data_IF_158078963597
#
_entry.id   IF_158078963597
#
_cell.length_a   1.000
_cell.length_b   1.000
_cell.length_c   1.000
_cell.angle_alpha   90.00
_cell.angle_beta   90.00
_cell.angle_gamma   90.00
#
_symmetry.space_group_name_H-M   'P 1'
#
loop_
_entity.id
_entity.type
_entity.pdbx_description
1 polymer ?
#
# COMPACT_ATOMS: atom_id res chain seq x y z
N UNK A 1 21.88 -42.61 -7.97
CA UNK A 1 20.16 -42.43 -8.69
C UNK A 1 20.67 -41.02 -9.13
N UNK A 2 19.74 -41.06 -10.56
CA UNK A 2 19.75 -40.01 -11.34
C UNK A 2 18.79 -38.83 -11.51
N UNK A 3 19.90 -37.45 -10.96
CA UNK A 3 19.00 -36.37 -10.90
C UNK A 3 18.21 -36.00 -11.94
N UNK A 4 16.66 -35.32 -11.94
CA UNK A 4 15.94 -35.06 -13.17
C UNK A 4 16.88 -33.80 -13.08
N UNK A 5 16.39 -33.92 -14.90
CA UNK A 5 16.73 -32.42 -15.64
C UNK A 5 16.37 -31.41 -14.88
N UNK A 6 17.13 -30.39 -15.14
CA UNK A 6 16.92 -29.22 -14.23
C UNK A 6 15.86 -28.43 -14.58
N UNK A 7 15.30 -28.62 -15.82
CA UNK A 7 13.99 -28.13 -16.58
C UNK A 7 12.32 -28.59 -16.35
N UNK A 8 12.82 -29.28 -16.06
CA UNK A 8 12.12 -30.57 -15.69
C UNK A 8 11.50 -30.30 -14.08
N UNK A 9 12.23 -29.79 -13.05
CA UNK A 9 12.44 -29.09 -11.81
C UNK A 9 11.79 -27.92 -11.42
N UNK A 10 12.50 -26.86 -13.06
CA UNK A 10 11.89 -25.85 -13.01
C UNK A 10 9.98 -25.34 -12.79
N UNK A 11 9.54 -26.53 -14.30
CA UNK A 11 8.53 -26.70 -15.02
C UNK A 11 7.58 -27.60 -13.44
N UNK A 12 8.17 -28.19 -12.67
CA UNK A 12 7.47 -28.89 -11.53
C UNK A 12 7.10 -27.64 -10.19
N UNK A 13 7.95 -26.64 -10.11
CA UNK A 13 7.46 -25.81 -9.12
C UNK A 13 6.95 -24.46 -10.15
N UNK A 14 6.58 -24.30 -11.39
CA UNK A 14 6.10 -23.42 -11.64
C UNK A 14 6.65 -22.45 -12.88
N UNK A 15 8.25 -22.79 -12.85
CA UNK A 15 9.23 -21.79 -13.26
C UNK A 15 9.71 -22.35 -14.91
N UNK A 16 9.18 -21.15 -15.18
CA UNK A 16 9.21 -21.10 -16.86
C UNK A 16 10.64 -21.12 -17.60
N UNK A 17 11.09 -22.10 -18.18
CA UNK A 17 12.26 -22.51 -18.66
C UNK A 17 12.78 -21.51 -20.35
N UNK A 18 11.68 -20.82 -20.30
CA UNK A 18 11.87 -19.61 -21.80
C UNK A 18 10.87 -19.14 -22.41
N UNK A 19 11.03 -17.79 -22.97
CA UNK A 19 10.33 -16.58 -22.95
C UNK A 19 10.05 -16.88 -24.65
N UNK A 20 9.25 -16.13 -24.90
CA UNK A 20 8.80 -15.77 -26.72
C UNK A 20 9.71 -14.73 -27.57
N UNK A 21 10.10 -13.65 -26.47
CA UNK A 21 10.74 -12.86 -26.81
C UNK A 21 12.04 -13.09 -26.73
N UNK A 22 12.89 -13.94 -25.38
CA UNK A 22 14.18 -13.86 -25.20
C UNK A 22 14.70 -15.58 -25.13
N UNK A 23 13.85 -15.97 -25.93
CA UNK A 23 14.31 -17.66 -25.69
C UNK A 23 14.71 -17.91 -24.57
N UNK A 24 15.38 -19.59 -24.79
CA UNK A 24 15.58 -19.92 -23.50
C UNK A 24 16.51 -19.41 -22.07
N UNK A 25 15.29 -19.52 -20.85
CA UNK A 25 16.08 -19.21 -19.57
C UNK A 25 17.19 -19.68 -19.50
N UNK A 26 18.24 -19.03 -19.09
CA UNK A 26 20.26 -19.24 -18.60
C UNK A 26 19.99 -20.63 -17.57
N UNK A 27 21.02 -21.30 -17.44
CA UNK A 27 20.94 -22.33 -15.94
C UNK A 27 21.16 -21.92 -14.53
N UNK A 28 22.17 -20.64 -14.82
CA UNK A 28 22.30 -20.02 -13.54
C UNK A 28 20.65 -19.07 -13.28
N UNK A 29 20.40 -18.69 -14.02
CA UNK A 29 19.21 -18.03 -13.55
C UNK A 29 18.19 -19.35 -12.88
N UNK A 30 17.85 -20.26 -13.65
CA UNK A 30 16.99 -21.04 -12.97
C UNK A 30 17.15 -21.67 -11.41
N UNK A 31 18.44 -21.69 -11.07
CA UNK A 31 18.99 -22.36 -10.53
C UNK A 31 18.88 -21.26 -8.90
N UNK A 32 19.21 -19.85 -9.22
CA UNK A 32 19.15 -18.24 -8.55
C UNK A 32 17.05 -19.00 -8.01
N UNK A 33 16.66 -18.81 -8.98
CA UNK A 33 15.05 -18.75 -8.62
C UNK A 33 14.48 -19.94 -7.71
N UNK A 34 15.02 -21.19 -8.10
CA UNK A 34 15.03 -22.46 -7.45
C UNK A 34 15.31 -22.44 -5.99
N UNK A 35 16.52 -21.57 -5.97
CA UNK A 35 17.21 -21.57 -4.81
C UNK A 35 16.21 -20.41 -3.58
N UNK A 36 15.85 -19.36 -4.29
CA UNK A 36 14.90 -18.33 -3.36
C UNK A 36 13.69 -18.70 -3.12
N UNK A 37 13.00 -20.01 -3.54
CA UNK A 37 11.88 -20.95 -3.91
C UNK A 37 11.93 -22.04 -2.54
N UNK A 38 12.96 -22.31 -2.05
CA UNK A 38 13.70 -23.13 -0.94
C UNK A 38 13.96 -24.33 -2.11
N UNK A 39 13.92 -24.33 -2.92
CA UNK A 39 14.15 -25.83 -3.62
C UNK A 39 15.13 -26.44 -4.42
N UNK A 40 16.10 -27.93 -3.95
CA UNK A 40 17.27 -28.30 -4.16
C UNK A 40 16.77 -28.76 -5.50
N UNK A 41 17.31 -28.25 -6.89
CA UNK A 41 17.61 -28.91 -8.23
C UNK A 41 17.83 -30.66 -8.39
N UNK A 42 18.41 -30.76 -7.61
CA UNK A 42 19.13 -32.33 -7.23
C UNK A 42 17.98 -32.98 -6.44
N UNK A 43 17.51 -32.75 -5.95
CA UNK A 43 16.69 -33.42 -4.86
C UNK A 43 15.25 -34.45 -5.92
N UNK A 44 15.00 -35.49 -5.75
CA UNK A 44 13.86 -36.33 -6.27
C UNK A 44 12.27 -35.03 -6.44
N UNK A 45 11.98 -35.12 -7.88
CA UNK A 45 10.61 -34.77 -7.57
C UNK A 45 9.96 -35.19 -6.46
N UNK A 46 8.88 -34.51 -5.86
CA UNK A 46 8.02 -34.66 -4.82
C UNK A 46 6.40 -34.24 -4.58
N UNK A 47 5.33 -34.22 -4.83
CA UNK A 47 3.93 -33.83 -4.55
C UNK A 47 3.48 -33.77 -6.73
N UNK A 48 2.60 -33.45 -6.33
CA UNK A 48 1.97 -32.47 -7.89
C UNK A 48 2.71 -31.82 -7.93
N UNK A 49 3.35 -31.81 -9.68
CA UNK A 49 3.48 -30.96 -10.49
C UNK A 49 2.87 -29.41 -10.44
N UNK A 50 3.34 -28.26 -10.66
CA UNK A 50 2.41 -26.51 -10.20
C UNK A 50 1.65 -26.89 -12.09
N UNK A 51 0.52 -26.44 -11.99
CA UNK A 51 -0.32 -26.29 -12.63
C UNK A 51 -0.36 -25.48 -13.89
N UNK A 52 0.21 -25.94 -15.10
CA UNK A 52 0.63 -24.95 -16.51
C UNK A 52 0.22 -24.22 -16.99
N UNK A 53 -1.93 -24.04 -16.56
CA UNK A 53 -2.75 -23.00 -16.35
C UNK A 53 -3.87 -22.91 -15.77
N UNK A 54 -4.10 -21.30 -15.32
CA UNK A 54 -5.34 -21.60 -14.38
C UNK A 54 -6.61 -22.35 -14.91
N UNK A 55 -7.11 -23.19 -14.23
CA UNK A 55 -8.25 -23.75 -14.55
C UNK A 55 -8.98 -22.63 -13.84
N UNK A 56 -10.14 -21.69 -14.68
CA UNK A 56 -11.23 -21.11 -14.47
C UNK A 56 -12.75 -21.95 -14.66
N UNK A 57 -13.05 -22.45 -13.56
CA UNK A 57 -14.92 -22.60 -13.74
C UNK A 57 -15.35 -22.14 -14.41
N UNK A 58 -16.74 -22.97 -15.58
CA UNK A 58 -17.44 -22.30 -16.13
C UNK A 58 -18.56 -21.67 -15.66
N UNK A 59 -19.02 -20.41 -16.25
CA UNK A 59 -19.75 -19.50 -15.68
C UNK A 59 -19.18 -18.63 -14.78
N UNK A 60 -17.83 -18.69 -14.47
CA UNK A 60 -17.30 -17.62 -13.25
C UNK A 60 -16.65 -16.77 -13.91
N UNK A 61 -16.95 -14.94 -13.58
CA UNK A 61 -16.52 -14.17 -14.35
C UNK A 61 -16.55 -13.09 -13.04
N UNK A 62 -15.77 -12.05 -13.42
CA UNK A 62 -15.84 -10.71 -12.26
C UNK A 62 -17.32 -10.35 -12.25
N UNK A 63 -17.29 -9.56 -11.42
CA UNK A 63 -18.50 -8.73 -11.32
C UNK A 63 -18.64 -7.19 -12.30
N UNK A 64 -19.84 -7.62 -12.80
CA UNK A 64 -19.85 -6.55 -13.95
C UNK A 64 -21.68 -6.25 -13.76
N UNK A 65 -21.48 -4.53 -13.36
CA UNK A 65 -22.95 -3.69 -13.51
C UNK A 65 -24.27 -4.51 -14.82
N UNK A 66 -24.94 -4.45 -14.56
CA UNK A 66 -25.65 -4.88 -15.57
C UNK A 66 -26.24 -4.04 -16.56
N UNK A 67 -26.42 -2.39 -15.83
CA UNK A 67 -25.75 -1.58 -16.86
C UNK A 67 -25.25 -1.15 -17.93
N UNK A 68 -24.05 -1.86 -17.54
CA UNK A 68 -22.72 -1.41 -18.37
C UNK A 68 -23.26 -2.68 -20.19
N UNK A 69 -23.95 -3.25 -19.82
CA UNK A 69 -24.36 -4.21 -20.79
C UNK A 69 -24.92 -3.66 -21.80
N UNK A 70 -26.04 -2.49 -21.61
CA UNK A 70 -27.14 -2.03 -21.88
C UNK A 70 -26.61 -0.56 -22.25
N UNK A 71 -25.48 0.01 -21.79
CA UNK A 71 -25.20 1.62 -22.38
C UNK A 71 -23.71 1.36 -22.02
N UNK A 72 -22.47 2.25 -22.35
CA UNK A 72 -21.33 3.05 -22.17
C UNK A 72 -21.50 3.29 -21.04
N UNK A 73 -20.13 2.99 -19.63
CA UNK A 73 -20.39 4.29 -19.29
C UNK A 73 -18.33 5.36 -19.24
N UNK A 74 -18.60 6.43 -18.44
CA UNK A 74 -17.54 7.62 -18.81
C UNK A 74 -17.41 7.68 -16.97
N UNK A 75 -16.04 8.15 -16.85
CA UNK A 75 -15.45 8.55 -15.65
C UNK A 75 -14.49 9.52 -15.79
N UNK A 76 -13.78 9.88 -14.51
CA UNK A 76 -12.56 10.73 -14.54
C UNK A 76 -11.51 9.91 -14.39
N UNK A 77 -10.36 10.14 -14.58
CA UNK A 77 -9.14 9.38 -13.24
C UNK A 77 -8.19 10.91 -12.89
N UNK A 78 -7.97 11.00 -11.96
CA UNK A 78 -6.93 11.80 -11.61
C UNK A 78 -5.92 10.99 -10.66
N UNK A 79 -4.54 12.09 -10.06
CA UNK A 79 -3.96 11.85 -9.42
C UNK A 79 -4.14 12.51 -7.87
N UNK A 80 -4.58 11.79 -6.88
CA UNK A 80 -5.36 12.24 -5.61
C UNK A 80 -4.67 13.46 -5.68
N UNK A 81 -2.91 13.26 -4.93
CA UNK A 81 -2.52 14.45 -4.52
C UNK A 81 -1.92 15.19 -5.26
N UNK A 82 -2.63 15.23 -7.02
CA UNK A 82 -2.52 16.71 -7.30
C UNK A 82 -3.34 17.48 -7.16
N UNK A 83 -4.88 17.48 -6.73
CA UNK A 83 -6.01 17.83 -6.12
C UNK A 83 -5.56 19.04 -5.53
N UNK A 84 -6.14 20.42 -5.96
CA UNK A 84 -5.79 21.46 -4.91
C UNK A 84 -6.99 22.26 -4.52
N UNK A 85 -7.07 22.32 -3.54
CA UNK A 85 -8.26 23.43 -2.54
C UNK A 85 -7.82 24.44 -1.77
N UNK A 86 -8.84 25.15 -1.66
CA UNK A 86 -8.21 26.26 -0.61
C UNK A 86 -8.42 25.82 0.71
N UNK A 87 -8.60 24.76 1.25
CA UNK A 87 -8.71 23.87 2.24
C UNK A 87 -7.47 23.49 2.73
N UNK A 88 -6.96 22.59 1.77
CA UNK A 88 -6.14 21.59 1.86
C UNK A 88 -4.89 21.98 2.72
N UNK A 89 -3.88 21.22 3.25
CA UNK A 89 -2.73 21.04 3.59
C UNK A 89 -1.56 20.91 2.58
N UNK A 90 -1.46 21.29 1.20
CA UNK A 90 -0.68 21.15 0.66
C UNK A 90 -0.86 20.34 -1.07
N UNK A 91 -1.59 19.25 -0.37
CA UNK A 91 -1.76 18.07 -1.01
C UNK A 91 -3.58 17.45 -0.91
N UNK A 92 -3.93 17.11 -2.31
CA UNK A 92 -5.57 16.51 -2.34
C UNK A 92 -5.16 15.67 -1.37
N UNK A 93 -6.41 15.76 -0.20
CA UNK A 93 -6.53 14.48 0.76
C UNK A 93 -8.05 13.65 0.49
N UNK A 94 -8.44 13.61 1.68
CA UNK A 94 -9.95 12.30 1.00
C UNK A 94 -11.31 13.29 1.21
N UNK A 95 -11.31 14.48 1.57
CA UNK A 95 -12.33 15.58 1.51
C UNK A 95 -11.98 15.79 -0.22
N UNK A 96 -11.11 15.70 -0.92
CA UNK A 96 -10.96 16.28 -2.07
C UNK A 96 -11.39 15.56 -2.54
N UNK A 97 -11.46 14.53 -2.80
CA UNK A 97 -11.18 13.24 -3.24
C UNK A 97 -13.20 12.78 -3.05
N UNK A 98 -13.63 13.44 -2.10
CA UNK A 98 -15.21 13.17 -2.07
C UNK A 98 -16.09 14.48 -2.81
N UNK A 99 -15.12 15.71 -2.52
CA UNK A 99 -15.49 16.92 -3.18
C UNK A 99 -15.73 16.87 -4.95
N UNK A 100 -14.55 16.67 -5.76
CA UNK A 100 -14.60 15.88 -6.82
C UNK A 100 -15.42 14.65 -7.37
N UNK A 101 -15.77 13.61 -6.83
CA UNK A 101 -16.55 12.93 -6.72
C UNK A 101 -17.86 13.31 -6.89
N UNK A 102 -18.26 14.33 -6.36
CA UNK A 102 -19.47 15.04 -5.79
C UNK A 102 -19.94 16.09 -7.82
N UNK A 103 -18.41 16.74 -7.66
CA UNK A 103 -18.66 17.33 -9.20
C UNK A 103 -18.87 16.79 -10.28
N UNK A 104 -18.27 15.37 -10.02
CA UNK A 104 -18.24 14.58 -11.48
C UNK A 104 -19.48 14.43 -11.77
N UNK A 105 -19.69 13.41 -10.19
CA UNK A 105 -21.44 12.44 -10.22
C UNK A 105 -22.53 13.31 -10.98
N UNK A 106 -22.64 14.80 -10.48
CA UNK A 106 -23.24 15.77 -10.28
C UNK A 106 -23.42 16.16 -12.40
N UNK A 107 -22.17 16.03 -13.17
CA UNK A 107 -21.62 15.86 -14.18
C UNK A 107 -22.62 14.73 -15.31
N UNK A 108 -22.29 13.52 -14.23
CA UNK A 108 -22.85 12.59 -14.90
C UNK A 108 -21.98 11.35 -15.10
N UNK A 109 -21.11 11.18 -14.73
CA UNK A 109 -19.85 10.71 -14.24
C UNK A 109 -19.92 9.20 -13.34
N UNK A 110 -19.79 8.19 -13.90
CA UNK A 110 -19.76 6.95 -13.59
C UNK A 110 -18.82 6.18 -12.38
N UNK A 111 -17.73 7.00 -12.70
CA UNK A 111 -16.45 6.63 -11.69
C UNK A 111 -15.75 8.15 -11.28
N UNK A 112 -14.85 7.80 -10.64
CA UNK A 112 -14.15 8.70 -10.66
C UNK A 112 -12.52 7.71 -9.83
N UNK A 113 -11.57 7.29 -10.72
CA UNK A 113 -10.50 6.71 -10.80
C UNK A 113 -9.40 7.35 -10.43
N UNK A 114 -8.36 7.16 -9.26
CA UNK A 114 -7.23 7.59 -8.50
C UNK A 114 -6.37 6.76 -8.28
N UNK A 115 -5.02 7.40 -8.35
CA UNK A 115 -3.61 6.41 -7.96
C UNK A 115 -3.78 5.51 -7.13
N UNK A 116 -2.89 4.65 -6.65
CA UNK A 116 -3.06 3.77 -5.78
C UNK A 116 -2.49 4.58 -4.10
N UNK A 117 -3.63 3.95 -3.13
CA UNK A 117 -3.69 4.85 -2.14
C UNK A 117 -2.73 4.24 -0.65
N UNK A 118 -2.44 2.84 -1.40
CA UNK A 118 -1.23 2.52 -0.62
C UNK A 118 -0.17 2.87 0.49
N UNK A 119 -0.28 2.59 2.09
CA UNK A 119 0.87 2.80 2.79
C UNK A 119 2.11 2.93 2.19
N UNK A 120 2.80 4.47 2.14
CA UNK A 120 4.18 4.44 2.01
C UNK A 120 5.20 4.39 3.21
N UNK A 121 5.90 5.30 3.17
CA UNK A 121 6.85 5.04 4.41
C UNK A 121 6.43 6.61 5.31
N UNK A 122 5.77 6.43 6.47
CA UNK A 122 5.58 7.62 7.09
C UNK A 122 7.16 8.48 7.72
N UNK A 123 7.99 7.63 7.76
CA UNK A 123 9.24 8.09 8.38
C UNK A 123 9.75 9.04 7.51
N UNK A 124 9.45 8.39 6.25
CA UNK A 124 10.82 8.79 4.89
C UNK A 124 9.40 9.46 4.13
N UNK A 125 8.85 10.54 3.89
CA UNK A 125 7.95 10.91 3.12
C UNK A 125 8.32 11.71 1.79
N UNK A 126 9.76 11.34 1.51
CA UNK A 126 9.74 11.48 0.46
C UNK A 126 10.26 10.46 -0.41
N UNK A 127 9.85 9.18 -0.03
CA UNK A 127 9.37 8.27 -0.84
C UNK A 127 8.14 7.67 -1.29
N UNK A 128 8.06 8.81 -2.40
CA UNK A 128 6.37 9.09 -3.03
C UNK A 128 5.86 8.43 -3.71
N UNK A 129 6.68 7.52 -4.52
CA UNK A 129 5.77 5.99 -5.50
C UNK A 129 4.37 5.99 -4.70
N UNK A 130 3.70 6.10 -5.46
CA UNK A 130 2.49 5.14 -5.01
C UNK A 130 2.47 3.66 -5.71
N UNK A 131 3.17 3.25 -6.13
CA UNK A 131 3.48 2.17 -7.01
C UNK A 131 5.13 1.06 -5.79
N UNK A 132 5.43 1.88 -5.33
CA UNK A 132 6.82 1.06 -4.31
C UNK A 132 5.74 1.40 -2.67
N UNK A 133 4.91 0.58 -2.58
CA UNK A 133 4.41 0.80 -1.21
C UNK A 133 5.01 -0.04 -0.50
N UNK A 134 4.74 0.21 1.35
CA UNK A 134 4.98 -0.35 2.10
C UNK A 134 4.48 -1.32 2.16
N UNK A 135 2.86 -1.08 2.07
CA UNK A 135 1.95 -2.31 2.30
C UNK A 135 0.79 -1.77 1.43
N UNK A 136 0.66 -2.78 0.61
CA UNK A 136 -0.98 -2.60 -0.31
C UNK A 136 -2.22 -2.83 0.16
N UNK A 137 -2.35 -2.94 1.52
CA UNK A 137 -3.21 -3.80 2.50
C UNK A 137 -4.02 -2.62 3.41
N UNK A 138 -2.86 -1.28 3.48
CA UNK A 138 -2.81 0.03 4.21
C UNK A 138 -2.79 0.98 3.10
N UNK A 139 -3.31 2.10 4.37
CA UNK A 139 -3.99 3.32 3.16
C UNK A 139 -2.79 4.46 3.75
N UNK A 140 -2.04 5.55 3.22
CA UNK A 140 -1.12 6.56 3.35
C UNK A 140 -1.87 7.55 4.11
N UNK A 141 -1.41 7.60 5.71
CA UNK A 141 -2.14 8.47 6.24
C UNK A 141 -2.42 10.13 5.59
N UNK A 142 -0.96 10.55 5.00
CA UNK A 142 -0.54 12.02 4.24
C UNK A 142 -1.93 12.40 3.29
N UNK A 143 -3.24 11.59 3.24
CA UNK A 143 -4.49 11.74 2.29
C UNK A 143 -5.19 12.16 3.27
N UNK A 144 -5.38 11.95 4.80
CA UNK A 144 -6.45 12.35 6.14
C UNK A 144 -6.50 14.23 5.47
N UNK A 145 -7.71 14.19 5.79
CA UNK A 145 -7.91 15.73 5.18
C UNK A 145 -8.43 16.18 7.07
N UNK A 146 -7.31 17.27 7.38
CA UNK A 146 -7.16 17.87 8.52
C UNK A 146 -8.38 18.40 9.08
N UNK A 147 -9.18 19.11 8.37
CA UNK A 147 -10.35 19.56 8.49
C UNK A 147 -11.69 18.46 8.87
N UNK A 148 -11.06 17.19 8.91
CA UNK A 148 -12.50 16.63 9.04
C UNK A 148 -12.12 15.62 9.80
N UNK A 149 -11.67 15.73 11.16
CA UNK A 149 -11.51 15.60 12.36
C UNK A 149 -11.71 15.35 14.01
N UNK A 150 -11.89 14.93 14.68
CA UNK A 150 -12.52 14.70 15.68
C UNK A 150 -12.43 16.14 16.96
N UNK A 151 -11.48 17.07 16.56
CA UNK A 151 -11.37 17.90 17.14
C UNK A 151 -10.34 18.94 15.80
N UNK A 152 -10.14 20.20 16.72
CA UNK A 152 -9.75 20.78 15.81
C UNK A 152 -7.55 20.72 15.75
N UNK A 153 -6.99 20.75 14.60
CA UNK A 153 -5.74 20.43 14.40
C UNK A 153 -5.19 21.80 14.23
N UNK A 154 -4.08 22.19 15.17
CA UNK A 154 -2.81 23.10 15.33
C UNK A 154 -2.41 23.40 13.70
N UNK A 155 -2.84 24.72 12.91
CA UNK A 155 -2.40 24.78 11.87
C UNK A 155 -1.61 26.14 11.78
N UNK A 156 -0.19 25.63 11.30
CA UNK A 156 0.40 26.94 10.51
C UNK A 156 -0.58 28.01 9.47
N UNK A 157 -0.57 28.78 9.66
CA UNK A 157 -1.58 29.31 8.37
C UNK A 157 -0.51 29.86 7.19
N UNK A 158 0.72 30.64 7.40
CA UNK A 158 1.31 31.20 6.89
C UNK A 158 2.31 30.00 5.90
N UNK A 159 2.66 28.75 6.76
CA UNK A 159 3.20 27.59 5.99
C UNK A 159 2.28 27.13 4.97
N UNK A 160 0.74 26.71 5.18
CA UNK A 160 0.07 25.83 4.82
C UNK A 160 -0.48 27.00 3.52
N UNK A 161 -0.36 28.24 3.46
CA UNK A 161 -0.44 28.97 2.31
C UNK A 161 0.88 28.97 1.24
N UNK A 162 1.62 28.99 1.41
CA UNK A 162 2.73 28.26 1.13
C UNK A 162 2.57 27.09 0.26
N UNK A 163 2.41 26.06 1.40
CA UNK A 163 2.04 25.03 0.61
C UNK A 163 1.64 24.83 -0.30
N UNK A 164 0.12 25.03 0.11
CA UNK A 164 -0.81 25.19 -1.49
C UNK A 164 -0.23 25.94 -2.27
N UNK A 165 0.76 27.41 -2.40
CA UNK A 165 0.49 27.96 -3.32
C UNK A 165 2.21 27.34 -4.51
N UNK A 166 2.79 26.37 -3.81
CA UNK A 166 3.27 25.81 -4.66
C UNK A 166 3.07 24.73 -5.72
N UNK A 167 4.16 25.05 -6.97
CA UNK A 167 3.99 24.20 -8.29
C UNK A 167 3.68 22.91 -8.17
N UNK A 168 4.58 22.05 -7.58
CA UNK A 168 4.99 20.79 -6.93
C UNK A 168 4.63 20.42 -5.66
N UNK A 169 3.90 19.60 -5.46
CA UNK A 169 3.81 18.75 -3.64
C UNK A 169 4.99 18.76 -2.86
N UNK A 170 5.29 19.37 -2.03
CA UNK A 170 6.28 19.52 -0.84
C UNK A 170 6.23 17.84 0.09
N UNK A 171 6.10 16.94 -0.33
CA UNK A 171 5.87 15.74 0.33
C UNK A 171 6.45 15.92 2.10
N UNK A 172 7.97 16.27 1.93
CA UNK A 172 8.54 16.66 2.96
C UNK A 172 7.83 17.34 3.92
N UNK A 173 7.39 18.55 4.13
CA UNK A 173 6.82 19.89 5.05
C UNK A 173 5.43 19.59 4.91
N UNK A 174 4.56 18.50 3.97
CA UNK A 174 3.16 18.08 4.37
C UNK A 174 2.51 17.43 5.08
N UNK A 175 3.91 16.39 4.90
CA UNK A 175 4.07 15.04 5.94
C UNK A 175 4.46 15.73 7.12
N UNK A 176 5.03 16.85 7.54
CA UNK A 176 5.74 17.00 8.59
C UNK A 176 4.60 18.10 9.19
N UNK A 177 3.46 18.92 8.71
CA UNK A 177 2.85 19.48 9.15
C UNK A 177 1.37 18.65 9.82
N UNK A 178 1.14 17.80 8.85
CA UNK A 178 0.30 16.96 9.06
C UNK A 178 0.29 15.69 10.23
N UNK A 179 1.86 14.75 10.67
CA UNK A 179 1.80 14.50 11.61
C UNK A 179 1.95 15.65 13.01
N UNK A 180 2.18 16.75 12.98
CA UNK A 180 2.12 17.49 14.03
C UNK A 180 0.86 17.55 14.62
N UNK A 181 0.00 17.92 13.20
CA UNK A 181 -1.33 18.07 13.59
C UNK A 181 -2.05 16.94 14.27
N UNK A 182 -1.77 15.61 13.37
CA UNK A 182 -2.40 14.53 14.48
C UNK A 182 -2.11 14.14 15.29
N UNK A 183 -0.77 14.37 15.50
CA UNK A 183 -0.35 13.90 17.16
C UNK A 183 -0.99 15.03 17.81
N UNK A 184 -1.43 16.14 17.71
CA UNK A 184 -2.03 17.00 18.69
C UNK A 184 -3.42 16.86 18.85
N UNK A 185 -3.94 16.84 17.71
CA UNK A 185 -5.67 16.12 17.58
C UNK A 185 -5.89 14.43 18.29
N UNK A 186 -4.57 13.40 18.33
CA UNK A 186 -4.39 12.45 18.98
C UNK A 186 -4.61 12.52 20.60
N UNK A 187 -3.41 13.40 20.86
CA UNK A 187 -3.31 13.90 22.37
C UNK A 187 -4.19 14.47 23.21
N UNK A 188 -5.18 15.67 22.72
CA UNK A 188 -6.06 16.10 22.77
C UNK A 188 -7.51 15.56 23.25
N UNK A 189 -7.88 15.13 21.88
CA UNK A 189 -9.35 14.34 22.25
C UNK A 189 -9.33 13.77 20.50
N UNK A 190 -8.70 12.14 20.88
CA UNK A 190 -8.55 11.48 19.69
C UNK A 190 -10.38 10.92 19.23
N UNK A 191 -10.92 10.86 19.98
CA UNK A 191 -12.03 10.41 19.62
C UNK A 191 -13.61 11.14 20.01
N UNK A 192 -14.44 11.29 19.37
CA UNK A 192 -15.69 12.35 19.63
C UNK A 192 -17.07 11.48 19.72
N UNK A 193 -18.39 11.91 19.03
CA UNK A 193 -19.43 11.49 18.97
C UNK A 193 -19.73 10.59 17.33
N UNK A 194 -20.32 9.62 17.66
CA UNK A 194 -20.78 9.40 16.44
C UNK A 194 -20.00 8.13 15.46
N UNK A 195 -19.23 8.86 14.02
CA UNK A 195 -18.68 8.13 13.47
C UNK A 195 -17.22 8.57 14.11
N UNK A 196 -16.46 9.08 15.03
CA UNK A 196 -15.27 9.39 15.92
C UNK A 196 -15.38 8.36 16.90
N UNK A 197 -16.30 7.97 17.11
CA UNK A 197 -16.50 6.84 18.76
C UNK A 197 -15.62 6.11 19.09
N UNK A 198 -15.14 5.97 20.31
CA UNK A 198 -13.74 4.80 20.32
C UNK A 198 -14.37 3.70 20.07
N UNK A 199 -15.48 3.01 20.82
CA UNK A 199 -15.82 1.93 20.33
C UNK A 199 -15.77 1.32 18.80
N UNK A 200 -16.28 2.59 17.74
CA UNK A 200 -16.09 2.36 16.48
C UNK A 200 -14.50 1.78 16.31
N UNK A 201 -13.28 2.67 17.03
CA UNK A 201 -11.96 2.52 16.79
C UNK A 201 -12.19 1.29 17.64
N UNK A 202 -12.41 0.66 18.82
CA UNK A 202 -12.25 -0.54 18.80
C UNK A 202 -12.40 -1.57 18.46
N UNK A 203 -13.15 -1.50 17.13
CA UNK A 203 -13.87 -2.42 16.39
C UNK A 203 -13.15 -2.70 15.46
N UNK A 204 -13.02 -1.41 14.50
CA UNK A 204 -12.03 -1.08 14.07
C UNK A 204 -10.25 -2.27 13.97
N UNK A 205 -9.95 -2.21 15.51
CA UNK A 205 -8.44 -2.46 15.62
C UNK A 205 -9.14 -4.01 15.57
N UNK A 206 -10.10 -4.73 16.41
CA UNK A 206 -10.47 -5.83 16.50
C UNK A 206 -10.70 -6.84 15.01
N UNK A 207 -11.23 -6.23 14.16
CA UNK A 207 -11.16 -6.26 12.57
C UNK A 207 -10.07 -6.72 11.94
N UNK A 208 -9.70 -5.67 12.03
CA UNK A 208 -7.95 -5.79 11.33
C UNK A 208 -6.95 -6.20 11.75
N UNK A 209 -7.25 -7.12 13.23
CA UNK A 209 -6.07 -8.15 13.54
C UNK A 209 -4.79 -8.21 13.63
N UNK A 210 -4.16 -9.29 13.88
CA UNK A 210 -2.82 -9.32 13.92
C UNK A 210 -2.05 -8.36 12.48
N UNK A 211 -2.72 -8.16 11.38
CA UNK A 211 -1.74 -7.56 10.46
C UNK A 211 -2.07 -5.87 10.56
N UNK A 212 -3.11 -5.56 10.95
CA UNK A 212 -3.54 -3.98 11.09
C UNK A 212 -2.00 -3.75 12.64
N UNK A 213 -2.03 -4.60 13.11
CA UNK A 213 -1.47 -4.33 14.86
C UNK A 213 0.24 -4.31 14.30
N UNK A 214 0.44 -4.99 13.26
CA UNK A 214 2.15 -5.45 12.53
C UNK A 214 2.22 -3.88 11.84
N UNK A 215 1.64 -3.73 11.25
CA UNK A 215 1.72 -2.60 10.32
C UNK A 215 1.65 -1.40 11.34
N UNK A 216 1.10 -1.21 12.41
CA UNK A 216 1.57 0.05 13.09
C UNK A 216 2.35 -0.25 13.92
N UNK A 217 2.46 -1.74 14.47
CA UNK A 217 4.03 -1.70 14.76
C UNK A 217 4.85 -1.49 14.00
N UNK A 218 5.51 -1.61 12.56
CA UNK A 218 6.03 -1.17 12.04
C UNK A 218 6.06 0.20 11.76
N UNK A 219 5.23 0.90 11.78
CA UNK A 219 5.46 2.53 11.39
C UNK A 219 6.51 3.05 12.87
N UNK A 220 6.01 2.62 13.85
CA UNK A 220 6.00 2.91 15.05
C UNK A 220 7.65 2.68 15.30
N UNK A 221 8.00 1.72 14.82
CA UNK A 221 9.21 1.19 14.75
C UNK A 221 9.89 2.29 13.84
N UNK A 222 9.96 2.32 12.62
CA UNK A 222 10.54 3.29 11.55
C UNK A 222 11.07 4.50 11.48
N UNK A 223 9.71 5.10 12.32
CA UNK A 223 10.51 6.43 13.53
C UNK A 223 11.08 6.17 14.40
N UNK A 224 11.08 5.43 15.14
CA UNK A 224 12.45 5.07 16.38
C UNK A 224 13.49 4.84 15.32
N UNK A 225 13.92 4.07 14.63
CA UNK A 225 14.87 3.52 13.89
C UNK A 225 15.43 4.67 13.66
N UNK A 226 14.70 5.36 12.67
CA UNK A 226 14.89 6.52 11.47
C UNK A 226 15.67 7.66 12.96
N UNK A 227 15.31 7.55 13.96
CA UNK A 227 15.67 8.86 14.57
C UNK A 227 16.88 8.48 15.35
N UNK A 228 17.30 6.94 16.10
CA UNK A 228 18.71 6.58 15.92
C UNK A 228 19.71 6.51 14.52
N UNK A 229 19.12 7.21 13.88
CA UNK A 229 20.12 7.22 12.44
C UNK A 229 20.28 5.50 11.74
N UNK A 230 19.10 4.75 11.81
CA UNK A 230 18.61 4.23 10.79
C UNK A 230 18.67 4.07 9.50
N UNK A 231 17.85 2.98 8.90
CA UNK A 231 17.31 3.29 7.48
C UNK A 231 15.36 3.22 7.93
N UNK A 232 14.66 3.66 6.83
CA UNK A 232 13.44 3.83 7.41
C UNK A 232 12.82 2.06 7.22
N UNK A 233 13.64 1.50 6.59
CA UNK A 233 12.96 -0.35 5.88
C UNK A 233 13.90 -1.27 6.89
N UNK A 234 12.75 -2.38 7.06
CA UNK A 234 13.40 -2.74 8.11
C UNK A 234 15.16 -3.72 7.43
N UNK A 235 15.65 -3.63 7.12
CA UNK A 235 16.50 -4.80 6.44
C UNK A 235 17.52 -3.78 7.18
N UNK A 236 17.56 -2.72 6.87
CA UNK A 236 18.56 -1.84 7.90
C UNK A 236 18.80 -1.63 9.37
N UNK A 237 17.90 -2.19 9.94
CA UNK A 237 17.49 -1.94 11.69
C UNK A 237 18.50 -3.14 12.15
N UNK A 238 18.74 -2.72 13.51
CA UNK A 238 19.52 -3.86 14.04
C UNK A 238 18.74 -5.09 13.89
N UNK A 239 19.55 -6.14 13.88
CA UNK A 239 18.93 -7.64 14.10
C UNK A 239 17.80 -7.94 14.77
N UNK A 240 17.93 -8.04 15.82
CA UNK A 240 16.87 -7.74 16.74
C UNK A 240 15.58 -7.43 16.30
N UNK A 241 15.35 -6.16 15.47
CA UNK A 241 14.29 -5.55 15.28
C UNK A 241 13.84 -6.66 13.64
N UNK A 242 14.39 -6.77 13.06
CA UNK A 242 14.18 -7.61 11.51
C UNK A 242 13.10 -8.61 11.85
N UNK A 243 13.04 -9.07 12.70
CA UNK A 243 12.33 -10.08 13.37
C UNK A 243 11.00 -9.69 13.73
N UNK A 244 9.97 -9.44 13.30
CA UNK A 244 8.39 -9.56 13.71
C UNK A 244 7.97 -9.90 15.13
N UNK A 245 8.54 -11.16 15.10
CA UNK A 245 8.28 -12.22 16.55
C UNK A 245 9.31 -12.00 17.64
N UNK A 246 10.40 -11.47 17.23
CA UNK A 246 11.28 -11.23 18.56
C UNK A 246 11.15 -10.46 19.93
N UNK A 247 11.84 -11.11 20.97
CA UNK A 247 11.75 -10.63 22.14
C UNK A 247 11.74 -8.85 22.41
N UNK A 248 12.75 -8.49 21.80
CA UNK A 248 12.93 -6.72 21.24
C UNK A 248 11.77 -6.38 20.76
N UNK A 249 11.29 -6.57 19.86
CA UNK A 249 9.88 -5.73 18.82
C UNK A 249 8.74 -5.97 20.08
N UNK A 250 8.68 -7.10 20.79
CA UNK A 250 7.92 -7.60 21.56
C UNK A 250 8.04 -6.67 23.12
N UNK A 251 9.03 -6.12 23.34
CA UNK A 251 9.01 -4.97 24.41
C UNK A 251 8.95 -3.75 23.82
N UNK A 252 9.38 -3.60 22.74
CA UNK A 252 9.57 -2.27 22.34
C UNK A 252 7.90 -1.88 21.86
N UNK A 253 6.91 -2.98 21.60
CA UNK A 253 5.29 -2.69 21.34
C UNK A 253 4.62 -2.60 23.10
N UNK A 254 5.37 -3.23 23.89
CA UNK A 254 4.88 -2.96 25.55
C UNK A 254 4.96 -1.51 25.74
N UNK A 255 6.16 -1.09 25.31
CA UNK A 255 6.69 0.14 26.09
C UNK A 255 6.43 1.29 25.28
N UNK A 256 5.73 0.99 24.40
CA UNK A 256 5.46 2.50 23.20
C UNK A 256 3.80 2.23 23.07
N UNK A 257 2.99 2.00 23.49
CA UNK A 257 1.53 1.47 23.27
C UNK A 257 0.68 2.97 22.53
N UNK A 258 1.04 4.27 23.49
CA UNK A 258 0.51 5.31 22.81
C UNK A 258 0.80 5.38 21.09
N UNK A 259 1.79 5.17 20.86
CA UNK A 259 2.84 5.11 19.21
C UNK A 259 1.89 4.35 18.61
N UNK A 260 1.62 2.92 19.18
CA UNK A 260 0.98 2.17 18.29
C UNK A 260 -0.57 2.48 18.44
N UNK A 261 -0.88 2.52 19.35
CA UNK A 261 -2.44 3.29 18.72
C UNK A 261 -2.42 5.04 18.21
N UNK A 262 -1.54 5.52 18.33
CA UNK A 262 -1.52 6.76 17.44
C UNK A 262 -1.91 5.83 15.52
N UNK A 263 -0.74 5.05 15.18
CA UNK A 263 -0.37 4.35 14.01
C UNK A 263 -2.02 4.06 13.45
N UNK A 264 -2.35 3.03 14.82
CA UNK A 264 -3.78 2.47 14.50
C UNK A 264 -4.95 3.23 14.64
N UNK A 265 -4.99 4.69 14.94
CA UNK A 265 -5.81 5.47 14.73
C UNK A 265 -5.90 6.57 13.76
N UNK A 266 -4.55 6.29 12.93
CA UNK A 266 -4.18 6.98 11.69
C UNK A 266 -5.07 6.19 10.48
N UNK A 267 -4.69 4.40 10.53
CA UNK A 267 -5.17 4.10 9.61
C UNK A 267 -7.36 4.24 9.18
N UNK A 268 -7.62 3.94 11.15
CA UNK A 268 -9.00 4.31 11.02
C UNK A 268 -9.49 5.39 10.45
N UNK A 269 -8.61 6.41 10.65
CA UNK A 269 -9.06 7.93 10.26
C UNK A 269 -9.60 7.88 9.02
N UNK A 270 -8.06 7.16 8.21
CA UNK A 270 -7.87 6.93 6.79
C UNK A 270 -9.00 6.25 6.08
N UNK A 271 -9.57 4.96 7.09
CA UNK A 271 -10.98 4.43 6.45
C UNK A 271 -12.29 5.12 6.53
N UNK A 272 -12.14 5.93 7.36
CA UNK A 272 -13.48 6.66 7.91
C UNK A 272 -13.63 7.87 6.76
N UNK A 273 -12.55 8.24 6.29
CA UNK A 273 -12.62 9.45 5.41
C UNK A 273 -12.90 8.96 4.08
N UNK A 274 -12.08 7.87 3.40
CA UNK A 274 -12.08 7.16 2.13
C UNK A 274 -13.57 6.61 2.15
N UNK A 275 -14.39 6.41 3.06
CA UNK A 275 -15.60 5.44 3.29
C UNK A 275 -15.97 6.94 2.99
N UNK A 276 -16.28 8.05 3.76
CA UNK A 276 -16.76 8.83 3.43
C UNK A 276 -16.63 9.62 2.09
N UNK A 277 -15.77 9.45 1.01
CA UNK A 277 -15.37 9.89 -0.42
C UNK A 277 -16.28 8.92 -1.21
N UNK A 278 -16.55 7.26 -1.05
CA UNK A 278 -17.07 6.48 -1.33
C UNK A 278 -18.61 6.90 -1.29
N UNK A 279 -19.10 7.30 0.02
CA UNK A 279 -20.59 7.92 -0.14
C UNK A 279 -20.97 8.75 -0.61
N UNK A 280 -20.16 10.07 -1.18
CA UNK A 280 -19.98 11.01 -1.55
C UNK A 280 -20.64 10.72 -3.27
N UNK A 281 -19.50 9.55 -3.77
CA UNK A 281 -19.65 9.43 -5.26
C UNK A 281 -21.09 9.09 -5.13
N UNK A 282 -21.15 8.16 -4.45
CA UNK A 282 -22.96 7.59 -4.42
C UNK A 282 -24.13 8.13 -4.49
N UNK A 283 -24.10 9.11 -3.57
CA UNK A 283 -24.43 10.47 -3.60
C UNK A 283 -25.09 11.19 -4.41
N UNK A 284 -23.91 11.12 -5.09
CA UNK A 284 -23.93 12.19 -6.55
C UNK A 284 -24.26 11.57 -7.68
N UNK A 285 -24.61 10.12 -8.00
CA UNK A 285 -25.43 9.42 -8.55
C UNK A 285 -24.00 8.64 -9.78
N UNK A 286 -22.87 8.41 -9.08
CA UNK A 286 -22.16 7.87 -9.73
C UNK A 286 -22.31 5.62 -9.44
N UNK A 287 -22.44 5.80 -10.75
CA UNK A 287 -23.17 3.53 -10.66
C UNK A 287 -21.52 2.59 -10.28
N UNK A 288 -20.28 3.31 -10.45
CA UNK A 288 -19.06 2.56 -9.97
C UNK A 288 -18.74 3.50 -8.87
N UNK A 289 -18.50 4.79 -8.71
CA UNK A 289 -18.17 5.15 -7.36
C UNK A 289 -16.92 5.32 -7.67
N UNK A 290 -15.87 4.99 -6.24
CA UNK A 290 -14.35 5.15 -6.52
C UNK A 290 -14.14 3.76 -7.55
N UNK A 291 -12.90 4.16 -8.04
CA UNK A 291 -11.78 3.26 -8.92
C UNK A 291 -10.70 3.39 -8.35
N UNK A 292 -10.60 2.03 -7.69
CA UNK A 292 -9.17 2.25 -6.82
C UNK A 292 -8.02 1.33 -7.68
N UNK A 293 -6.87 1.92 -7.93
CA UNK A 293 -6.17 1.32 -8.59
C UNK A 293 -5.03 0.53 -7.42
N UNK A 294 -4.65 -1.11 -7.84
CA UNK A 294 -3.89 -1.64 -6.97
C UNK A 294 -2.56 -1.46 -7.66
N UNK A 295 -1.26 -1.85 -7.17
CA UNK A 295 -0.14 -1.71 -7.70
C UNK A 295 0.60 -3.45 -7.28
N UNK A 296 1.10 -3.63 -8.52
CA UNK A 296 1.79 -4.54 -8.65
C UNK A 296 2.33 -5.50 -7.34
N UNK A 297 3.16 -4.76 -6.71
CA UNK A 297 4.01 -5.11 -5.70
C UNK A 297 4.11 -4.31 -4.58
N UNK A 298 5.18 -4.32 -3.32
CA UNK A 298 5.52 -3.63 -2.53
C UNK A 298 6.99 -3.72 -2.26
N UNK A 299 7.63 -3.10 -1.60
CA UNK A 299 8.71 -2.71 -1.11
C UNK A 299 9.65 -3.40 0.02
N UNK A 300 10.65 -4.30 -0.82
CA UNK A 300 11.07 -5.40 -0.65
C UNK A 300 11.92 -5.05 1.08
N UNK A 301 11.80 -3.29 1.70
CA UNK A 301 11.78 -3.45 3.24
C UNK A 301 10.73 -2.75 4.18
N UNK A 302 9.61 -3.22 3.09
CA UNK A 302 8.29 -2.39 4.03
C UNK A 302 7.20 -3.26 4.95
N UNK A 303 6.47 -2.71 5.50
CA UNK A 303 5.93 -3.37 5.99
C UNK A 303 5.21 -4.63 5.90
N UNK A 304 4.66 -5.05 4.34
CA UNK A 304 4.11 -6.14 4.39
C UNK A 304 5.39 -7.50 4.54
N UNK A 305 6.72 -6.82 3.85
CA UNK A 305 7.60 -7.64 3.87
C UNK A 305 7.97 -7.98 5.63
N UNK A 306 8.27 -7.32 6.33
CA UNK A 306 8.58 -7.29 7.69
C UNK A 306 7.67 -7.80 8.71
N UNK A 307 6.17 -7.87 7.98
CA UNK A 307 4.85 -8.38 9.10
C UNK A 307 4.29 -9.78 8.89
N UNK A 308 4.82 -10.37 7.29
CA UNK A 308 4.59 -11.81 6.66
C UNK A 308 5.72 -12.01 5.77
N UNK A 309 7.32 -12.20 6.56
CA UNK A 309 8.45 -12.42 5.79
C UNK A 309 8.37 -13.95 4.95
N UNK A 310 7.41 -14.75 5.46
CA UNK A 310 7.44 -15.91 4.91
C UNK A 310 6.30 -15.70 3.48
N UNK A 311 5.99 -14.65 3.07
CA UNK A 311 5.38 -13.94 2.05
C UNK A 311 5.66 -13.39 1.14
N UNK A 312 6.54 -13.61 1.05
CA UNK A 312 7.85 -12.69 0.29
C UNK A 312 9.16 -13.35 -0.53
N UNK A 313 9.84 -13.24 -1.25
CA UNK A 313 10.62 -14.08 -1.72
C UNK A 313 12.02 -12.74 -1.40
N UNK A 314 12.59 -12.52 -1.14
CA UNK A 314 13.74 -11.47 -0.37
C UNK A 314 14.95 -11.42 -1.43
N UNK A 315 15.39 -12.41 -2.35
CA UNK A 315 16.12 -12.53 -3.33
C UNK A 315 15.53 -12.18 -4.61
N UNK A 316 14.39 -11.80 -4.84
CA UNK A 316 13.90 -11.88 -6.30
C UNK A 316 13.10 -10.54 -6.02
N UNK A 317 13.37 -10.12 -7.64
CA UNK A 317 12.55 -8.21 -7.97
C UNK A 317 12.08 -8.94 -8.64
N UNK A 318 10.79 -8.24 -8.78
CA UNK A 318 9.64 -8.19 -9.54
C UNK A 318 10.00 -7.16 -11.11
N UNK A 319 9.92 -7.67 -12.50
CA UNK A 319 10.13 -6.31 -13.46
C UNK A 319 9.61 -7.09 -14.97
N UNK A 320 9.75 -6.57 -16.18
CA UNK A 320 9.69 -6.98 -17.39
C UNK A 320 11.17 -7.43 -17.99
N UNK A 321 10.50 -8.24 -19.17
CA UNK A 321 11.62 -8.74 -19.72
C UNK A 321 11.99 -7.40 -20.51
N UNK A 322 13.11 -7.68 -21.67
CA UNK A 322 13.40 -6.84 -22.59
C UNK A 322 12.13 -6.55 -23.67
N UNK A 323 12.23 -5.39 -24.38
CA UNK A 323 10.92 -5.43 -25.44
C UNK A 323 11.72 -4.51 -26.45
N UNK A 324 10.28 -3.74 -27.10
CA UNK A 324 11.14 -2.68 -28.18
C UNK A 324 11.05 -1.44 -28.08
N UNK A 325 10.39 -1.25 -26.83
CA UNK A 325 10.67 0.13 -25.63
C UNK A 325 11.74 0.18 -24.67
N UNK A 326 11.70 -0.77 -23.79
CA UNK A 326 13.11 -1.06 -23.17
C UNK A 326 13.79 -2.51 -23.31
N UNK A 327 15.03 -2.22 -24.23
CA UNK A 327 15.49 -3.05 -24.43
C UNK A 327 16.42 -3.88 -23.76
N UNK A 328 16.57 -2.95 -22.14
CA UNK A 328 17.60 -4.03 -21.14
C UNK A 328 16.60 -4.10 -20.60
N UNK A 329 15.13 -4.62 -20.74
CA UNK A 329 14.16 -5.00 -19.78
C UNK A 329 13.48 -3.84 -18.74
N UNK A 330 13.22 -4.32 -17.43
CA UNK A 330 12.67 -3.12 -16.29
C UNK A 330 12.92 -4.53 -15.50
N UNK A 331 13.83 -3.66 -13.90
CA UNK A 331 13.53 -4.20 -12.54
C UNK A 331 12.66 -3.18 -11.82
N UNK A 332 11.44 -3.30 -11.52
CA UNK A 332 10.48 -2.45 -10.33
C UNK A 332 11.41 -2.26 -8.93
N UNK A 333 11.98 -3.32 -8.95
CA UNK A 333 12.73 -2.88 -7.28
C UNK A 333 11.48 -3.77 -6.46
N UNK A 334 10.64 -4.44 -6.70
CA UNK A 334 9.36 -4.93 -5.88
C UNK A 334 9.87 -6.00 -5.69
N UNK A 335 9.61 -6.88 -4.13
CA UNK A 335 9.14 -8.24 -3.56
C UNK A 335 8.48 -9.18 -4.38
N UNK A 336 9.22 -9.88 -5.32
CA UNK A 336 8.43 -11.42 -5.87
C UNK A 336 7.31 -12.32 -4.32
#
# INVERSE_FOLDING_TARGET
MTHPPLDDVCRHVGVATSYPATGPVPETTKRRILAALGVDPEAPLTGAPAPDRIVVPKGVSCFRPDWLTDQPGWGLTCQLYELRSDRSWGIGDFRDLADLATIAGKAGADFLGINPLHALFMAAPELRSPFTPSNRSFLYPIYIAMDDLPCEAPADAALLDQLRAADLVDYVQVARAKLKGLGAVFEKAPFGDGRFAETAFEAFCREGGLPLRRHALFEALSFEMTAQGYGVGWTTWPAPYQAVDSPEVAAFARDNTTALAFHLWLQWISSIQLDAARQAAREAGMRIGIYLDLAVGEAADGSATWSAPDLALRDLTIGAPPDVFAQEGQNWHLTA
#
